data_IF_143990115750
#
_entry.id   IF_143990115750
#
_cell.length_a   1.000
_cell.length_b   1.000
_cell.length_c   1.000
_cell.angle_alpha   90.00
_cell.angle_beta   90.00
_cell.angle_gamma   90.00
#
_symmetry.space_group_name_H-M   'P 1'
#
loop_
_entity.id
_entity.type
_entity.pdbx_description
1 polymer ?
#
# COMPACT_ATOMS: atom_id res chain seq x y z
N UNK A 1 -23.73 9.75 3.84
CA UNK A 1 -23.17 8.32 3.23
C UNK A 1 -21.87 8.38 2.79
N UNK A 2 -21.03 7.22 3.75
CA UNK A 2 -19.10 7.24 2.63
C UNK A 2 -19.55 6.49 1.58
N UNK A 3 -18.35 7.05 0.96
CA UNK A 3 -18.58 7.05 -0.80
C UNK A 3 -17.69 6.14 -0.85
N UNK A 4 -17.80 4.81 -1.69
CA UNK A 4 -16.69 3.98 -1.29
C UNK A 4 -15.79 4.27 -2.52
N UNK A 5 -14.53 3.83 -1.95
CA UNK A 5 -13.53 4.51 -2.85
C UNK A 5 -12.97 3.13 -3.63
N UNK A 6 -12.78 1.95 -3.36
CA UNK A 6 -12.71 0.81 -3.82
C UNK A 6 -13.19 -0.16 -3.46
N UNK A 7 -14.11 -0.78 -4.71
CA UNK A 7 -14.90 -2.32 -4.52
C UNK A 7 -14.77 -3.17 -4.90
N UNK A 8 -14.34 -4.43 -4.57
CA UNK A 8 -13.80 -5.73 -5.24
C UNK A 8 -14.85 -6.89 -4.63
N UNK A 9 -15.47 -7.42 -5.64
CA UNK A 9 -16.47 -8.51 -5.62
C UNK A 9 -15.85 -9.34 -6.75
N UNK A 10 -16.41 -10.54 -5.96
CA UNK A 10 -16.11 -12.20 -6.60
C UNK A 10 -14.89 -12.22 -7.26
N UNK A 11 -13.91 -11.56 -6.30
CA UNK A 11 -12.60 -12.03 -7.36
C UNK A 11 -11.99 -13.14 -7.20
N UNK A 12 -11.00 -13.75 -8.17
CA UNK A 12 -10.22 -14.66 -8.47
C UNK A 12 -9.58 -14.49 -9.60
N UNK A 13 -8.26 -14.54 -8.80
CA UNK A 13 -7.02 -14.25 -9.84
C UNK A 13 -6.01 -15.35 -9.33
N UNK A 14 -5.17 -15.69 -10.76
CA UNK A 14 -4.37 -16.59 -11.08
C UNK A 14 -3.11 -15.65 -11.36
N UNK A 15 -1.59 -17.00 -11.11
CA UNK A 15 -0.74 -16.56 -11.63
C UNK A 15 0.03 -18.16 -12.41
N UNK A 16 0.57 -18.31 -13.43
CA UNK A 16 1.63 -19.72 -14.20
C UNK A 16 -0.19 -20.72 -13.63
N UNK A 17 -0.97 -20.48 -14.26
CA UNK A 17 -1.99 -21.46 -14.29
C UNK A 17 -3.27 -21.77 -12.83
N UNK A 18 -2.03 -21.23 -11.57
CA UNK A 18 -2.47 -21.51 -9.98
C UNK A 18 -3.16 -20.08 -9.76
N UNK A 19 -4.40 -21.02 -9.42
CA UNK A 19 -5.37 -20.07 -8.47
C UNK A 19 -4.88 -19.16 -7.28
N UNK A 20 -4.52 -18.15 -7.11
CA UNK A 20 -3.93 -18.01 -5.70
C UNK A 20 -5.30 -16.81 -4.94
N UNK A 21 -6.19 -16.13 -5.39
CA UNK A 21 -7.21 -15.52 -4.88
C UNK A 21 -8.60 -16.21 -5.28
N UNK A 22 -9.56 -16.19 -4.11
CA UNK A 22 -10.72 -16.82 -4.46
C UNK A 22 -11.97 -16.28 -3.80
N UNK A 23 -12.90 -15.51 -4.63
CA UNK A 23 -14.23 -15.28 -4.16
C UNK A 23 -14.16 -14.40 -3.23
N UNK A 24 -13.22 -13.74 -3.55
CA UNK A 24 -12.35 -12.36 -2.70
C UNK A 24 -13.29 -10.98 -2.55
N UNK A 25 -14.42 -10.48 -1.61
CA UNK A 25 -14.81 -9.93 -1.60
C UNK A 25 -13.78 -8.65 -0.29
N UNK A 26 -14.02 -6.93 -1.25
CA UNK A 26 -13.55 -6.17 -0.05
C UNK A 26 -13.87 -4.94 -0.50
N UNK A 27 -14.25 -3.80 0.74
CA UNK A 27 -14.95 -2.73 0.55
C UNK A 27 -14.19 -1.63 1.08
N UNK A 28 -13.40 -0.96 0.57
CA UNK A 28 -12.77 0.41 1.03
C UNK A 28 -13.30 1.94 1.08
N UNK A 29 -14.05 2.68 1.98
CA UNK A 29 -14.72 3.81 1.30
C UNK A 29 -13.38 4.83 1.50
N UNK A 30 -13.42 6.52 1.11
CA UNK A 30 -12.76 7.05 1.34
C UNK A 30 -12.51 7.00 2.74
N UNK A 31 -11.05 7.80 2.90
CA UNK A 31 -10.79 7.89 4.55
C UNK A 31 -10.35 6.94 5.56
N UNK A 32 -11.04 5.87 4.79
CA UNK A 32 -10.50 4.27 5.93
C UNK A 32 -8.97 3.96 5.58
N UNK A 33 -8.63 3.79 6.87
CA UNK A 33 -7.36 2.49 6.86
C UNK A 33 -7.34 1.24 7.37
N UNK A 34 -7.51 0.51 6.20
CA UNK A 34 -7.87 -0.91 6.11
C UNK A 34 -6.21 -1.68 6.54
N UNK A 35 -6.43 -2.75 7.42
CA UNK A 35 -5.26 -3.93 7.40
C UNK A 35 -5.49 -4.98 7.37
N UNK A 36 -4.62 -5.80 6.34
CA UNK A 36 -4.29 -6.86 5.83
C UNK A 36 -3.40 -8.51 6.33
N UNK A 37 -4.19 -8.97 7.15
CA UNK A 37 -3.25 -9.58 7.77
C UNK A 37 -3.67 -11.20 7.72
N UNK A 38 -2.39 -12.13 7.54
CA UNK A 38 -2.33 -13.44 6.98
C UNK A 38 -1.76 -14.34 7.30
N UNK A 39 -1.45 -15.68 7.66
CA UNK A 39 0.05 -16.83 7.05
C UNK A 39 0.89 -15.89 5.58
N UNK A 40 2.21 -16.92 5.45
CA UNK A 40 2.87 -16.91 4.56
C UNK A 40 2.21 -17.47 3.64
N UNK A 41 1.95 -16.71 2.31
CA UNK A 41 1.57 -17.49 0.98
C UNK A 41 0.05 -17.11 1.25
N UNK A 42 -0.77 -16.52 1.92
CA UNK A 42 -2.28 -16.53 1.90
C UNK A 42 -2.50 -15.66 0.72
N UNK A 43 -1.90 -14.69 -0.40
CA UNK A 43 -1.93 -14.01 -1.40
C UNK A 43 -2.02 -12.38 -1.03
N UNK A 44 -1.76 -12.13 0.36
CA UNK A 44 -1.34 -11.09 0.58
C UNK A 44 -1.15 -9.96 -0.24
N UNK A 45 -0.15 -10.25 -1.04
CA UNK A 45 0.77 -8.96 -1.32
C UNK A 45 0.43 -9.13 -3.33
N UNK A 46 -0.28 -11.09 -3.30
CA UNK A 46 -1.06 -11.22 -4.71
C UNK A 46 -2.35 -9.98 -4.91
N UNK A 47 -3.04 -9.83 -3.63
CA UNK A 47 -4.10 -8.87 -3.65
C UNK A 47 -3.58 -7.66 -4.06
N UNK A 48 -2.50 -7.05 -3.67
CA UNK A 48 -1.94 -5.42 -3.90
C UNK A 48 -1.69 -5.42 -5.26
N UNK A 49 -0.65 -6.45 -5.44
CA UNK A 49 -0.52 -6.50 -7.08
C UNK A 49 -1.53 -6.64 -8.05
N UNK A 50 -2.79 -7.31 -8.04
CA UNK A 50 -3.76 -7.22 -8.53
C UNK A 50 -5.06 -6.15 -8.54
N UNK A 51 -4.94 -5.49 -7.93
CA UNK A 51 -5.52 -4.28 -7.52
C UNK A 51 -4.54 -3.27 -8.29
N UNK A 52 -3.55 -3.53 -8.00
CA UNK A 52 -2.52 -2.47 -9.07
C UNK A 52 -2.65 -2.76 -10.67
N UNK A 53 -2.92 -4.02 -11.05
CA UNK A 53 -3.15 -4.25 -12.45
C UNK A 53 -1.79 -4.95 -13.01
N UNK A 54 -1.11 -5.37 -11.95
CA UNK A 54 -0.21 -6.04 -12.36
C UNK A 54 -0.06 -7.50 -13.21
N UNK A 55 0.48 -7.31 -14.60
CA UNK A 55 0.14 -8.28 -15.81
C UNK A 55 0.60 -9.82 -15.50
N UNK A 56 1.58 -10.30 -14.48
CA UNK A 56 1.90 -10.99 -13.90
C UNK A 56 0.63 -11.73 -13.07
N UNK A 57 -0.21 -11.29 -12.80
CA UNK A 57 -1.76 -12.05 -12.09
C UNK A 57 -2.59 -11.85 -13.22
N UNK A 58 -3.69 -12.65 -13.56
CA UNK A 58 -4.64 -12.54 -14.29
C UNK A 58 -5.72 -12.84 -13.67
N UNK A 59 -6.71 -11.66 -13.81
CA UNK A 59 -8.11 -11.30 -12.97
C UNK A 59 -9.37 -13.01 -13.79
N UNK A 60 -9.74 -13.66 -13.06
CA UNK A 60 -9.87 -15.26 -13.91
C UNK A 60 -11.54 -14.82 -14.03
N UNK A 61 -12.21 -14.10 -12.52
CA UNK A 61 -13.31 -13.55 -12.67
C UNK A 61 -13.30 -12.63 -11.45
N UNK A 62 -14.40 -12.25 -11.47
CA UNK A 62 -15.00 -10.84 -10.52
C UNK A 62 -14.73 -9.22 -10.83
N UNK A 63 -14.81 -8.88 -10.49
CA UNK A 63 -14.68 -7.14 -10.81
C UNK A 63 -13.98 -6.04 -9.70
N UNK A 64 -13.05 -5.47 -10.03
CA UNK A 64 -12.35 -4.37 -9.43
C UNK A 64 -13.01 -2.68 -9.63
N UNK A 65 -13.51 -2.12 -8.84
CA UNK A 65 -14.59 -0.66 -9.41
C UNK A 65 -13.29 0.05 -8.49
N UNK A 66 -12.70 1.33 -8.94
CA UNK A 66 -12.22 2.34 -8.08
C UNK A 66 -12.83 3.96 -8.62
N UNK A 67 -13.69 4.55 -7.52
CA UNK A 67 -14.21 5.60 -7.44
C UNK A 67 -15.82 5.47 -8.64
N UNK A 68 -16.09 4.15 -8.30
CA UNK A 68 -17.33 3.72 -9.14
C UNK A 68 -17.12 3.31 -11.01
N UNK A 69 -16.14 3.58 -11.05
CA UNK A 69 -15.06 3.35 -12.43
C UNK A 69 -14.86 1.52 -12.29
N UNK A 70 -15.47 0.97 -13.43
CA UNK A 70 -14.83 -0.24 -13.32
C UNK A 70 -13.10 -0.20 -14.05
N UNK A 71 -12.24 -0.79 -13.54
CA UNK A 71 -10.75 -0.78 -13.46
C UNK A 71 -10.10 -2.28 -13.85
N UNK A 72 -11.13 -3.62 -13.89
CA UNK A 72 -10.98 -4.52 -13.66
C UNK A 72 -9.91 -5.02 -14.66
N UNK A 73 -9.94 -4.50 -16.33
CA UNK A 73 -9.04 -4.64 -17.33
C UNK A 73 -7.91 -3.36 -17.67
N UNK A 74 -8.28 -2.01 -16.57
CA UNK A 74 -6.97 -1.50 -16.96
C UNK A 74 -5.59 -2.03 -16.68
N UNK A 75 -4.98 -0.92 -16.99
CA UNK A 75 -3.21 -1.16 -16.56
C UNK A 75 -2.87 -0.49 -16.25
N UNK A 76 -1.88 -1.25 -15.30
CA UNK A 76 -0.86 -0.05 -14.12
C UNK A 76 -0.73 1.30 -14.11
N UNK A 77 -0.21 1.18 -15.24
CA UNK A 77 0.43 3.03 -15.97
C UNK A 77 -1.35 3.92 -15.48
N UNK A 78 -2.52 3.59 -16.08
CA UNK A 78 -3.56 4.33 -15.55
C UNK A 78 -4.44 4.19 -14.48
N UNK A 79 -4.18 3.06 -13.68
CA UNK A 79 -4.56 2.84 -12.22
C UNK A 79 -3.57 3.56 -11.39
N UNK A 80 -2.49 4.13 -11.26
CA UNK A 80 -1.73 4.78 -10.59
C UNK A 80 -1.79 6.19 -11.32
N UNK A 81 -2.47 6.87 -12.65
CA UNK A 81 -2.64 8.15 -13.09
C UNK A 81 -4.04 8.35 -12.22
N UNK A 82 -4.94 7.55 -11.99
CA UNK A 82 -6.40 7.39 -11.28
C UNK A 82 -6.10 7.69 -9.75
N UNK A 83 -4.94 7.44 -8.88
CA UNK A 83 -4.68 7.89 -7.49
C UNK A 83 -4.57 6.61 -7.38
N UNK A 84 -4.27 5.22 -7.31
CA UNK A 84 -3.37 4.51 -6.69
C UNK A 84 -1.64 4.33 -6.58
N UNK A 85 -1.66 3.85 -5.42
CA UNK A 85 -0.10 3.75 -5.28
C UNK A 85 -0.22 2.02 -4.62
N UNK A 86 1.08 1.42 -4.83
CA UNK A 86 1.56 0.69 -4.76
C UNK A 86 3.13 0.33 -3.95
N UNK A 87 3.09 0.58 -2.41
CA UNK A 87 4.78 0.39 -2.26
C UNK A 87 5.10 -1.16 -2.58
N UNK A 88 6.71 -1.68 -2.86
CA UNK A 88 7.01 -2.72 -3.30
C UNK A 88 8.01 -3.01 -1.92
N UNK A 89 7.80 -4.60 -1.59
CA UNK A 89 8.45 -5.22 -0.65
C UNK A 89 9.72 -4.95 -1.23
N UNK A 90 10.27 -5.18 -2.11
CA UNK A 90 11.89 -4.70 -2.38
C UNK A 90 11.64 -3.91 -3.86
N UNK A 91 11.87 -2.70 -2.99
CA UNK A 91 11.95 -1.74 -4.24
C UNK A 91 13.20 -2.00 -4.78
N UNK A 92 12.73 -1.60 -6.69
CA UNK A 92 13.48 -1.65 -7.69
C UNK A 92 14.68 -0.50 -7.86
N UNK A 93 15.54 -0.46 -7.66
CA UNK A 93 16.95 -0.03 -8.45
C UNK A 93 16.52 0.55 -9.71
N UNK A 94 16.52 1.72 -9.90
CA UNK A 94 17.06 2.67 -11.07
C UNK A 94 18.00 3.66 -11.70
N UNK A 95 19.00 3.11 -12.11
CA UNK A 95 20.51 3.46 -12.54
C UNK A 95 20.09 4.80 -13.54
N UNK A 96 20.78 5.65 -13.14
CA UNK A 96 20.47 6.88 -14.39
C UNK A 96 19.36 8.20 -13.90
N UNK A 97 18.84 7.68 -13.26
CA UNK A 97 17.36 8.64 -12.56
C UNK A 97 17.22 8.66 -11.07
N UNK A 98 17.67 9.96 -10.95
CA UNK A 98 17.53 10.73 -9.57
C UNK A 98 16.16 10.77 -8.93
N UNK A 99 15.80 10.54 -7.81
CA UNK A 99 14.94 10.38 -7.19
C UNK A 99 13.91 11.57 -7.51
N UNK A 100 14.25 13.00 -7.40
CA UNK A 100 13.82 14.15 -7.69
C UNK A 100 13.35 14.38 -9.01
N UNK A 101 13.77 13.60 -10.27
CA UNK A 101 13.64 13.52 -11.66
C UNK A 101 12.62 12.55 -11.43
N UNK A 102 12.13 11.36 -11.10
CA UNK A 102 11.56 10.39 -10.69
C UNK A 102 10.46 10.18 -10.16
N UNK A 103 10.11 11.13 -9.14
CA UNK A 103 8.84 11.71 -8.37
C UNK A 103 8.52 13.05 -9.00
N UNK A 104 9.05 14.01 -9.83
CA UNK A 104 8.50 14.50 -10.83
C UNK A 104 8.13 14.52 -12.06
N UNK A 105 8.43 13.78 -12.66
CA UNK A 105 8.21 12.82 -14.05
C UNK A 105 7.09 12.03 -13.78
N UNK A 106 6.50 11.01 -12.35
CA UNK A 106 5.46 10.57 -12.02
C UNK A 106 4.48 11.63 -11.95
N UNK A 107 4.68 12.69 -11.37
CA UNK A 107 3.58 13.75 -11.33
C UNK A 107 3.15 14.44 -12.44
N UNK A 108 3.90 14.57 -12.90
CA UNK A 108 3.54 15.55 -14.20
C UNK A 108 2.68 14.52 -15.36
N UNK A 109 2.59 13.32 -15.11
CA UNK A 109 1.73 12.41 -15.76
C UNK A 109 0.07 12.87 -15.49
N UNK A 110 0.15 13.52 -14.50
CA UNK A 110 -1.31 13.83 -13.86
C UNK A 110 -1.48 15.25 -14.22
N UNK A 111 -0.24 16.22 -13.73
CA UNK A 111 -0.86 17.70 -13.91
C UNK A 111 0.59 18.22 -14.42
N UNK A 112 0.68 19.35 -15.42
CA UNK A 112 2.33 20.31 -14.98
C UNK A 112 2.40 20.92 -13.56
N UNK A 113 3.51 20.58 -13.81
CA UNK A 113 3.63 21.14 -12.13
C UNK A 113 4.64 22.19 -12.29
N UNK A 114 4.54 23.63 -11.81
CA UNK A 114 5.38 24.55 -11.67
C UNK A 114 6.69 24.29 -10.58
N UNK A 115 8.25 24.44 -11.46
CA UNK A 115 9.31 23.77 -10.67
C UNK A 115 9.45 24.43 -9.33
N UNK A 116 9.37 25.45 -9.21
CA UNK A 116 9.05 26.43 -7.50
C UNK A 116 8.36 25.23 -6.82
N UNK A 117 7.13 25.31 -7.23
CA UNK A 117 6.04 24.63 -6.05
C UNK A 117 6.45 22.96 -5.62
N UNK A 118 6.66 22.42 -6.99
CA UNK A 118 7.56 20.91 -7.08
C UNK A 118 8.97 21.41 -5.83
N UNK A 119 9.50 21.92 -5.86
CA UNK A 119 11.13 22.50 -4.69
C UNK A 119 10.38 22.18 -3.37
N UNK A 120 9.34 23.63 -3.32
CA UNK A 120 8.82 24.09 -1.84
C UNK A 120 8.16 22.53 -1.77
N UNK A 121 7.54 21.83 -1.97
CA UNK A 121 6.61 20.76 -1.66
C UNK A 121 7.68 19.49 -1.08
N UNK A 122 8.82 19.36 -1.91
CA UNK A 122 9.50 18.21 -1.86
C UNK A 122 10.48 18.42 -0.38
N UNK A 123 11.50 20.00 -0.28
CA UNK A 123 11.72 20.19 0.85
C UNK A 123 10.56 20.20 2.11
N UNK A 124 9.46 20.81 1.99
CA UNK A 124 8.48 20.28 3.34
C UNK A 124 8.74 19.32 3.60
N UNK A 125 8.32 17.97 2.32
CA UNK A 125 8.15 16.62 2.65
C UNK A 125 9.41 15.98 3.24
N UNK A 126 11.05 16.05 2.69
CA UNK A 126 11.73 15.90 3.14
C UNK A 126 12.34 15.84 4.44
N UNK A 127 11.79 17.22 5.02
CA UNK A 127 11.53 17.83 6.20
C UNK A 127 10.97 17.15 7.30
N UNK A 128 9.75 16.73 6.85
CA UNK A 128 8.93 16.15 7.83
C UNK A 128 9.45 14.43 8.34
N UNK A 129 9.57 13.92 6.62
CA UNK A 129 10.44 12.80 7.43
C UNK A 129 11.42 12.46 7.81
N UNK A 130 12.34 13.67 7.99
CA UNK A 130 14.00 13.97 8.19
C UNK A 130 14.57 13.01 7.51
N UNK A 131 14.41 13.27 6.10
CA UNK A 131 15.38 12.86 5.22
C UNK A 131 16.46 14.14 4.39
N UNK A 132 17.49 13.36 4.52
CA UNK A 132 18.74 14.42 4.42
C UNK A 132 18.18 14.87 2.62
N UNK A 133 18.34 16.00 2.92
CA UNK A 133 17.80 16.58 1.18
C UNK A 133 18.81 16.35 0.18
N UNK A 134 20.52 16.06 0.32
CA UNK A 134 21.05 15.83 -0.59
C UNK A 134 20.57 14.03 -1.14
N UNK A 135 19.64 13.72 -0.82
CA UNK A 135 19.48 12.25 -1.17
C UNK A 135 18.38 12.47 -2.74
N UNK A 136 18.10 13.27 -2.37
CA UNK A 136 16.79 13.62 -3.70
C UNK A 136 17.53 13.60 -5.16
N UNK A 137 18.63 13.72 -4.97
CA UNK A 137 19.86 13.94 -6.04
C UNK A 137 20.16 12.78 -6.59
N UNK A 138 20.41 12.09 -5.73
CA UNK A 138 21.10 10.38 -5.73
C UNK A 138 19.96 9.66 -6.70
N UNK A 139 20.37 8.55 -7.63
CA UNK A 139 19.64 7.78 -8.19
C UNK A 139 18.94 6.89 -7.25
N UNK A 140 17.82 6.67 -7.77
CA UNK A 140 16.43 5.85 -7.21
C UNK A 140 17.18 4.61 -6.56
N UNK A 141 17.24 4.15 -5.57
CA UNK A 141 17.03 3.20 -4.51
C UNK A 141 19.11 2.54 -4.76
N UNK A 142 19.67 3.15 -5.64
CA UNK A 142 20.61 2.69 -6.06
C UNK A 142 21.97 2.95 -4.98
N UNK A 143 22.36 1.70 -3.71
CA UNK A 143 23.28 1.88 -3.37
C UNK A 143 22.71 2.54 -1.31
N UNK A 144 21.33 2.48 -1.79
CA UNK A 144 20.57 2.81 -0.26
C UNK A 144 20.28 1.21 0.57
N UNK A 145 20.37 1.21 1.72
CA UNK A 145 20.16 -0.03 2.65
C UNK A 145 18.49 0.29 2.54
N UNK A 146 18.18 -1.27 3.38
CA UNK A 146 16.50 -1.63 3.16
C UNK A 146 15.88 -0.16 3.78
N UNK A 147 15.81 0.03 5.13
CA UNK A 147 15.58 1.72 5.49
C UNK A 147 15.55 2.55 5.03
N UNK A 148 16.80 2.66 4.12
CA UNK A 148 16.58 4.15 3.62
C UNK A 148 15.69 3.81 2.32
N UNK A 149 15.68 3.00 1.81
CA UNK A 149 14.78 2.57 0.53
C UNK A 149 13.38 2.96 0.87
N UNK A 150 13.09 2.37 2.28
CA UNK A 150 11.67 2.70 2.82
C UNK A 150 11.34 3.84 3.00
N UNK A 151 12.27 4.85 3.98
CA UNK A 151 12.04 6.27 4.01
C UNK A 151 12.15 7.01 2.53
N UNK A 152 12.10 6.51 1.67
CA UNK A 152 12.48 7.09 -0.25
C UNK A 152 10.89 6.83 -0.62
N UNK A 153 10.02 5.80 0.05
CA UNK A 153 8.88 5.37 -0.77
C UNK A 153 7.87 5.78 -0.35
N UNK A 154 8.22 6.63 1.60
CA UNK A 154 7.58 7.49 2.10
C UNK A 154 7.99 8.78 1.40
N UNK A 155 8.46 8.86 1.08
CA UNK A 155 8.87 10.21 0.39
C UNK A 155 7.91 10.49 -0.95
N UNK A 156 7.96 9.42 -1.59
CA UNK A 156 7.39 8.99 -2.93
C UNK A 156 6.37 9.40 -3.25
N UNK A 157 4.99 8.63 -1.74
CA UNK A 157 3.69 8.05 -1.07
C UNK A 157 3.43 9.50 -1.22
N UNK A 158 4.26 10.72 0.30
CA UNK A 158 3.65 11.90 0.31
C UNK A 158 3.85 12.62 -0.85
N UNK A 159 4.47 12.99 -1.73
CA UNK A 159 4.94 13.59 -2.81
C UNK A 159 3.65 13.28 -3.86
N UNK A 160 3.29 11.94 -4.39
CA UNK A 160 2.74 11.86 -5.12
C UNK A 160 0.59 11.89 -4.77
N UNK A 161 0.91 11.77 -4.06
CA UNK A 161 -0.31 12.14 -2.50
C UNK A 161 -1.67 11.11 -3.87
N UNK A 162 -1.65 10.00 -3.60
CA UNK A 162 -2.57 8.88 -3.99
C UNK A 162 -3.66 9.33 -3.72
N UNK A 163 -5.04 8.76 -3.91
CA UNK A 163 -6.01 8.62 -3.36
C UNK A 163 -6.30 7.44 -2.79
N UNK A 164 -5.64 5.86 -2.91
CA UNK A 164 -5.51 4.77 -2.38
C UNK A 164 -4.13 4.39 -1.86
N UNK A 165 -3.49 3.85 -1.17
CA UNK A 165 -2.41 3.72 -0.58
C UNK A 165 -1.89 2.08 -0.54
N UNK A 166 -1.73 1.45 -0.88
CA UNK A 166 -1.22 0.24 -0.11
C UNK A 166 -0.08 -0.52 -0.36
N UNK A 167 0.13 -0.43 0.90
CA UNK A 167 1.32 -0.50 1.85
C UNK A 167 2.20 -2.00 1.86
N UNK A 168 2.75 -2.49 1.09
CA UNK A 168 2.92 -4.05 1.18
C UNK A 168 4.25 -4.17 2.27
N UNK A 169 4.42 -4.67 3.15
CA UNK A 169 5.74 -5.04 4.03
C UNK A 169 6.65 -4.26 4.76
N UNK A 170 5.59 -2.94 4.87
CA UNK A 170 6.79 -1.42 4.42
C UNK A 170 7.78 -1.33 5.53
N UNK A 171 7.23 -2.11 6.67
CA UNK A 171 7.69 -2.35 8.04
C UNK A 171 9.10 -3.58 8.18
N UNK A 172 9.14 -3.95 7.29
CA UNK A 172 9.85 -5.52 7.57
C UNK A 172 11.27 -5.15 7.25
N UNK A 173 11.57 -5.91 8.02
CA UNK A 173 13.60 -5.45 8.62
C UNK A 173 14.09 -4.34 8.72
N UNK A 174 13.13 -3.41 9.21
CA UNK A 174 13.70 -2.05 9.83
C UNK A 174 14.17 -1.83 10.98
N UNK A 175 14.99 -0.83 11.35
CA UNK A 175 15.68 -0.30 11.94
C UNK A 175 14.17 0.50 13.12
N UNK A 176 15.09 0.90 14.45
CA UNK A 176 13.69 2.10 15.24
C UNK A 176 13.57 2.81 14.86
N UNK A 177 14.48 3.71 13.97
CA UNK A 177 14.47 4.91 13.39
C UNK A 177 13.98 4.96 12.23
N UNK A 178 13.94 4.14 10.84
CA UNK A 178 13.05 4.03 10.07
C UNK A 178 11.60 3.41 9.90
N UNK A 179 11.39 2.31 11.29
CA UNK A 179 10.27 2.42 11.58
C UNK A 179 9.36 3.60 12.13
N UNK A 180 10.07 4.31 12.91
CA UNK A 180 9.40 6.10 13.06
C UNK A 180 9.67 6.72 12.09
N UNK A 181 10.30 6.82 11.14
CA UNK A 181 10.53 7.90 9.71
C UNK A 181 8.80 7.00 8.75
N UNK A 182 8.93 5.78 8.85
CA UNK A 182 7.64 5.27 8.28
C UNK A 182 6.27 5.55 8.71
N UNK A 183 6.36 5.44 9.87
CA UNK A 183 5.16 5.52 10.82
C UNK A 183 4.53 6.98 10.57
N UNK A 184 5.47 7.94 10.79
CA UNK A 184 5.63 9.13 10.76
C UNK A 184 5.00 9.27 8.87
N UNK A 185 5.59 9.14 8.40
CA UNK A 185 4.96 9.29 6.92
C UNK A 185 3.35 8.60 6.44
N UNK A 186 3.31 7.60 7.20
CA UNK A 186 1.62 6.81 7.10
C UNK A 186 0.95 7.75 7.82
N UNK A 187 0.96 8.18 9.06
CA UNK A 187 0.35 9.37 10.10
C UNK A 187 0.28 10.61 9.04
N UNK A 188 0.93 10.89 8.57
CA UNK A 188 1.03 12.30 7.77
C UNK A 188 -0.18 12.51 6.22
N UNK A 189 0.14 11.35 6.11
CA UNK A 189 -0.76 10.49 4.83
C UNK A 189 -2.23 10.61 5.52
N UNK A 190 -2.54 10.27 6.81
CA UNK A 190 -3.89 9.61 7.33
C UNK A 190 -4.55 11.04 7.83
N UNK A 191 -3.82 12.85 7.51
CA UNK A 191 -4.47 13.64 8.72
C UNK A 191 -5.25 14.40 7.29
N UNK A 192 -5.11 13.42 6.12
CA UNK A 192 -6.10 14.03 5.21
C UNK A 192 -7.30 12.71 4.87
N UNK A 193 -8.36 13.77 5.07
CA UNK A 193 -9.68 12.50 5.43
C UNK A 193 -10.45 12.00 4.20
N UNK A 194 -9.80 12.14 3.10
CA UNK A 194 -10.20 11.39 1.43
C UNK A 194 -9.19 10.63 1.20
N UNK A 195 -8.27 10.69 1.90
CA UNK A 195 -6.78 9.25 1.66
C UNK A 195 -6.93 8.07 2.30
N UNK A 196 -7.32 7.42 1.62
CA UNK A 196 -7.22 5.65 1.96
C UNK A 196 -5.95 4.35 2.09
N UNK A 197 -5.73 3.98 2.87
CA UNK A 197 -4.86 3.26 3.31
C UNK A 197 -5.17 1.61 2.85
N UNK A 198 -4.37 0.26 2.51
CA UNK A 198 -4.45 -0.59 2.60
C UNK A 198 -2.95 -1.06 2.94
N UNK A 199 -2.72 -1.57 4.24
CA UNK A 199 -1.86 -1.98 4.76
C UNK A 199 -1.43 -3.44 5.12
N UNK A 200 -0.59 -4.23 4.43
CA UNK A 200 -0.42 -5.41 4.48
C UNK A 200 1.14 -5.85 5.26
N UNK A 201 0.54 -5.85 6.35
CA UNK A 201 1.71 -6.14 7.27
C UNK A 201 1.44 -8.01 8.22
N UNK A 202 2.38 -8.75 9.18
CA UNK A 202 2.47 -9.29 9.75
C UNK A 202 3.10 -9.15 11.31
N UNK A 203 3.54 -7.20 10.79
CA UNK A 203 3.86 -7.06 12.33
C UNK A 203 2.94 -5.62 12.97
N UNK A 204 3.20 -5.94 14.18
CA UNK A 204 2.08 -5.46 14.78
C UNK A 204 2.50 -4.20 15.24
N UNK A 205 3.90 -3.91 15.48
CA UNK A 205 4.80 -2.34 15.88
C UNK A 205 4.37 -1.31 15.57
N UNK A 206 4.21 -1.53 13.87
CA UNK A 206 3.72 -0.08 13.11
C UNK A 206 2.56 0.67 13.47
N UNK A 207 1.46 -0.73 13.63
CA UNK A 207 0.26 -0.51 13.85
C UNK A 207 0.01 0.04 14.83
N UNK A 208 0.66 0.39 15.84
CA UNK A 208 0.37 0.71 17.17
C UNK A 208 -0.04 2.23 17.07
N UNK A 209 0.92 3.03 15.83
CA UNK A 209 0.89 3.95 15.68
C UNK A 209 -0.02 4.82 14.77
N UNK A 210 -0.97 3.88 14.21
CA UNK A 210 -2.12 4.17 13.15
C UNK A 210 -3.50 4.35 13.80
N UNK A 211 -4.20 5.24 13.16
CA UNK A 211 -5.87 4.86 13.16
C UNK A 211 -6.02 4.13 12.31
N UNK A 212 -6.80 2.65 12.62
CA UNK A 212 -6.89 1.59 11.71
C UNK A 212 -9.00 1.59 12.21
N UNK A 213 -9.25 1.46 10.90
CA UNK A 213 -10.81 1.09 10.91
C UNK A 213 -11.19 -0.28 10.78
N UNK A 214 -10.77 -0.79 10.08
CA UNK A 214 -10.41 -2.41 9.46
C UNK A 214 -9.74 -3.50 9.78
N UNK A 215 -9.71 -4.55 9.90
CA UNK A 215 -8.78 -5.55 9.79
C UNK A 215 -9.37 -6.88 9.19
N UNK A 216 -8.56 -7.17 8.06
CA UNK A 216 -8.77 -8.49 7.07
C UNK A 216 -7.98 -9.20 7.62
N UNK A 217 -8.53 -10.78 7.53
CA UNK A 217 -7.64 -11.76 8.09
C UNK A 217 -8.04 -12.71 6.17
N UNK A 218 -6.44 -12.57 5.55
CA UNK A 218 -6.96 -13.76 4.29
C UNK A 218 -6.26 -15.11 4.61
N UNK A 219 -7.06 -15.74 4.66
CA UNK A 219 -6.16 -17.19 4.24
C UNK A 219 -6.15 -18.09 3.10
N UNK A 220 -5.56 -18.46 2.42
CA UNK A 220 -5.90 -19.79 1.17
C UNK A 220 -6.62 -18.71 -0.20
N UNK A 221 -6.14 -17.19 0.36
CA UNK A 221 -6.94 -16.61 -0.90
C UNK A 221 -7.87 -16.01 -0.71
N UNK A 222 -8.79 -16.18 0.75
CA UNK A 222 -10.09 -16.04 0.88
C UNK A 222 -10.03 -14.61 2.42
N UNK A 223 -10.69 -13.88 2.11
CA UNK A 223 -11.11 -12.71 3.11
C UNK A 223 -12.17 -13.73 4.08
N UNK A 224 -11.52 -14.47 5.33
CA UNK A 224 -12.33 -15.22 6.56
C UNK A 224 -13.31 -14.65 7.66
N UNK A 225 -12.31 -13.30 7.92
CA UNK A 225 -12.70 -12.73 9.16
C UNK A 225 -12.36 -11.15 8.29
N UNK A 226 -13.29 -9.85 8.73
CA UNK A 226 -13.25 -8.46 9.21
C UNK A 226 -13.55 -8.10 10.37
N UNK A 227 -13.22 -6.94 10.85
CA UNK A 227 -13.54 -6.81 12.28
C UNK A 227 -12.43 -5.42 12.52
N UNK A 228 -12.52 -4.87 13.97
CA UNK A 228 -11.73 -3.60 14.42
C UNK A 228 -10.76 -4.40 14.50
N UNK A 229 -9.52 -3.30 15.30
CA UNK A 229 -8.08 -3.33 15.36
C UNK A 229 -7.61 -4.52 16.42
N UNK A 230 -8.89 -4.98 17.23
CA UNK A 230 -9.18 -5.98 18.28
C UNK A 230 -8.90 -7.13 17.95
N UNK A 231 -8.78 -7.63 16.78
CA UNK A 231 -7.92 -8.92 15.94
C UNK A 231 -6.65 -8.65 15.77
N UNK A 232 -6.10 -7.80 15.73
CA UNK A 232 -4.41 -7.60 15.93
C UNK A 232 -4.26 -8.62 17.47
N UNK A 233 -4.67 -8.23 18.58
CA UNK A 233 -4.72 -8.35 19.44
C UNK A 233 -4.44 -10.10 19.61
N UNK A 234 -5.45 -10.45 18.86
CA UNK A 234 -6.02 -11.62 19.04
C UNK A 234 -5.20 -12.52 17.93
N UNK A 235 -4.08 -12.30 16.81
CA UNK A 235 -3.16 -12.59 16.30
C UNK A 235 -2.38 -12.80 16.72
N UNK A 236 -2.09 -12.16 17.54
CA UNK A 236 -0.38 -11.66 17.80
C UNK A 236 -0.43 -12.73 19.13
N UNK A 237 -1.84 -13.00 20.18
CA UNK A 237 -1.55 -13.52 21.24
C UNK A 237 -2.14 -15.75 20.56
N UNK A 238 -2.94 -15.68 19.54
CA UNK A 238 -2.74 -17.22 19.47
C UNK A 238 -2.80 -17.67 17.81
N UNK A 239 -2.10 -16.63 16.99
CA UNK A 239 -1.32 -17.03 15.54
C UNK A 239 -3.01 -16.96 14.61
N UNK A 240 -2.88 -17.53 13.81
CA UNK A 240 -4.09 -17.59 12.91
C UNK A 240 -4.88 -18.79 12.75
N UNK A 241 -4.49 -19.71 13.68
CA UNK A 241 -4.90 -21.11 13.98
C UNK A 241 -6.50 -21.24 14.43
N UNK A 242 -6.93 -20.43 15.19
CA UNK A 242 -8.12 -20.22 15.33
C UNK A 242 -9.43 -20.05 14.61
N UNK A 243 -8.64 -19.02 13.67
CA UNK A 243 -9.52 -18.73 12.04
C UNK A 243 -9.41 -19.59 11.10
N UNK A 244 -8.20 -20.64 10.64
CA UNK A 244 -8.20 -21.90 10.32
C UNK A 244 -8.98 -23.40 10.36
N UNK A 245 -9.40 -23.03 11.72
CA UNK A 245 -10.05 -24.40 12.18
C UNK A 245 -11.65 -23.92 12.67
N UNK A 246 -12.15 -22.63 12.46
CA UNK A 246 -13.42 -22.82 12.44
C UNK A 246 -14.13 -22.08 14.12
N UNK A 247 -13.10 -21.90 15.11
CA UNK A 247 -13.17 -21.57 16.22
C UNK A 247 -13.22 -20.14 16.76
N UNK A 248 -12.94 -19.38 15.70
CA UNK A 248 -12.66 -17.79 15.71
C UNK A 248 -13.69 -16.73 15.36
N UNK A 249 -15.58 -17.61 15.86
CA UNK A 249 -16.87 -16.87 15.79
C UNK A 249 -16.23 -15.55 16.75
#
# INVERSE_FOLDING_TARGET
MTKSLLNITDLYASAEDKTILQNLNLNINKGETHILMGPNGAGKSTLGNVIMGNSQYKIDRGSIFFENEDITSTRTDERAQKGLFLSFQSPIEIPGVSISQFIRTAMETKEKIRLKAFRDKLKTVTKTLGINEQWINRELNVGFSGGERKKIEMLQLLMLNPKLAILDETDSGLDVDAVKTVSRGIQTFQQDDQKSLLIITHNSKILEYLHIDYVHILINGKIIKTGDASLIKIINEQGYEPFITGQGE
#
